data_IF_241804512515
#
_entry.id   IF_241804512515
#
_cell.length_a   1.000
_cell.length_b   1.000
_cell.length_c   1.000
_cell.angle_alpha   90.00
_cell.angle_beta   90.00
_cell.angle_gamma   90.00
#
_symmetry.space_group_name_H-M   'P 1'
#
loop_
_entity.id
_entity.type
_entity.pdbx_description
1 polymer ?
#
# COMPACT_ATOMS: atom_id res chain seq x y z
N UNK A 1 -14.57 -17.84 -7.63
CA UNK A 1 -13.79 -17.79 -9.13
C UNK A 1 -14.40 -16.64 -9.79
N UNK A 2 -13.51 -15.49 -9.75
CA UNK A 2 -13.76 -14.75 -10.24
C UNK A 2 -13.79 -14.83 -11.75
N UNK A 3 -15.11 -14.26 -12.28
CA UNK A 3 -15.62 -14.97 -13.86
C UNK A 3 -14.82 -14.36 -15.13
N UNK A 4 -14.43 -13.04 -14.79
CA UNK A 4 -13.25 -12.31 -15.50
C UNK A 4 -12.23 -11.86 -14.72
N UNK A 5 -10.80 -12.19 -15.96
CA UNK A 5 -9.87 -11.74 -14.74
C UNK A 5 -9.64 -9.79 -15.06
N UNK A 6 -8.99 -9.16 -14.59
CA UNK A 6 -9.14 -8.07 -14.13
C UNK A 6 -8.14 -7.14 -15.77
N UNK A 7 -8.33 -5.92 -15.75
CA UNK A 7 -7.79 -5.37 -17.04
C UNK A 7 -6.77 -4.85 -16.03
N UNK A 8 -5.46 -4.95 -16.07
CA UNK A 8 -4.28 -4.39 -15.93
C UNK A 8 -4.10 -3.15 -16.32
N UNK A 9 -3.39 -2.03 -15.61
CA UNK A 9 -3.80 -1.08 -15.26
C UNK A 9 -2.72 -0.11 -16.71
N UNK A 10 -1.61 -1.29 -17.13
CA UNK A 10 -0.80 -0.95 -18.34
C UNK A 10 -1.52 -1.44 -19.28
N UNK A 11 -2.69 -2.06 -19.45
CA UNK A 11 -3.65 -2.94 -20.74
C UNK A 11 -4.37 -1.54 -20.98
N UNK A 12 -4.87 -0.93 -19.53
CA UNK A 12 -6.29 -0.16 -19.67
C UNK A 12 -5.79 1.17 -20.41
N UNK A 13 -6.83 1.21 -21.77
CA UNK A 13 -6.48 2.13 -22.97
C UNK A 13 -7.41 3.57 -22.77
N UNK A 14 -8.22 3.92 -21.84
CA UNK A 14 -9.21 4.72 -21.64
C UNK A 14 -8.72 5.89 -20.45
N UNK A 15 -9.28 6.99 -20.47
CA UNK A 15 -9.12 7.86 -20.00
C UNK A 15 -9.36 7.30 -18.10
N UNK A 16 -8.72 7.43 -17.27
CA UNK A 16 -8.89 7.37 -15.95
C UNK A 16 -8.21 8.84 -15.21
N UNK A 17 -9.72 9.42 -14.34
CA UNK A 17 -9.51 10.78 -13.86
C UNK A 17 -8.23 10.44 -12.39
N UNK A 18 -9.41 8.77 -12.11
CA UNK A 18 -8.73 8.67 -10.46
C UNK A 18 -8.19 7.40 -10.46
N UNK A 19 -7.36 7.06 -10.07
CA UNK A 19 -6.85 5.58 -9.27
C UNK A 19 -7.35 5.49 -7.71
N UNK A 20 -8.19 4.67 -7.85
CA UNK A 20 -8.81 4.11 -6.46
C UNK A 20 -8.26 2.27 -5.81
N UNK A 21 -7.41 2.54 -4.77
CA UNK A 21 -7.18 1.38 -3.90
C UNK A 21 -8.20 1.36 -2.37
N UNK A 22 -8.39 0.74 -2.48
CA UNK A 22 -9.69 0.33 -1.25
C UNK A 22 -8.91 -1.03 -0.77
N UNK A 23 -8.74 -0.50 1.09
CA UNK A 23 -8.45 -1.85 1.63
C UNK A 23 -9.58 -2.07 2.94
N UNK A 24 -9.82 -3.15 3.76
CA UNK A 24 -10.44 -3.39 4.68
C UNK A 24 -9.89 -3.70 5.78
N UNK A 25 -10.48 -3.20 7.19
CA UNK A 25 -9.75 -3.58 8.54
C UNK A 25 -10.90 -3.93 9.14
N UNK A 26 -10.40 -4.44 9.82
CA UNK A 26 -11.75 -5.05 10.78
C UNK A 26 -11.38 -6.51 11.92
N UNK A 27 -12.63 -6.57 13.11
CA UNK A 27 -12.08 -7.90 13.52
C UNK A 27 -13.31 -8.98 12.55
N UNK A 28 -12.77 -10.35 12.11
CA UNK A 28 -13.68 -11.08 11.48
C UNK A 28 -14.94 -12.15 12.37
N UNK A 29 -14.69 -11.29 13.51
CA UNK A 29 -15.66 -12.79 14.57
C UNK A 29 -17.05 -11.68 14.24
N UNK A 30 -17.89 -13.00 13.99
CA UNK A 30 -19.23 -12.80 13.92
C UNK A 30 -19.94 -12.41 15.00
N UNK A 31 -19.45 -12.68 16.58
CA UNK A 31 -19.70 -12.39 17.70
C UNK A 31 -19.33 -10.91 18.27
N UNK A 32 -20.37 -10.43 18.11
CA UNK A 32 -20.20 -9.04 17.78
C UNK A 32 -20.47 -8.67 19.69
N UNK A 33 -19.71 -7.76 19.84
CA UNK A 33 -19.74 -7.40 21.33
C UNK A 33 -20.39 -5.78 20.97
N UNK A 34 -21.28 -5.27 21.84
CA UNK A 34 -21.57 -3.25 21.32
C UNK A 34 -20.80 -3.04 21.41
N UNK A 35 -19.41 -2.66 21.33
CA UNK A 35 -18.52 -2.25 21.54
C UNK A 35 -17.16 -1.96 20.17
N UNK A 36 -17.27 -3.19 19.93
CA UNK A 36 -16.42 -3.69 18.75
C UNK A 36 -16.50 -2.17 17.74
N UNK A 37 -15.20 -2.14 17.29
CA UNK A 37 -15.18 -1.68 15.91
C UNK A 37 -15.86 -2.28 14.92
N UNK A 38 -16.78 -1.89 14.51
CA UNK A 38 -16.88 -3.18 13.26
C UNK A 38 -16.95 -3.57 12.35
N UNK A 39 -16.33 -2.80 11.46
CA UNK A 39 -15.49 -2.53 10.00
C UNK A 39 -15.43 -1.28 9.74
N UNK A 40 -13.68 -0.84 9.46
CA UNK A 40 -13.18 0.51 8.84
C UNK A 40 -12.66 0.02 7.38
N UNK A 41 -13.32 0.55 6.34
CA UNK A 41 -13.01 0.98 5.24
C UNK A 41 -12.44 2.45 4.63
N UNK A 42 -10.88 1.70 4.33
CA UNK A 42 -10.22 2.44 3.84
C UNK A 42 -9.93 2.84 2.25
N UNK A 43 -10.23 3.99 1.66
CA UNK A 43 -9.59 4.32 0.29
C UNK A 43 -8.88 5.11 0.34
N UNK A 44 -7.97 5.29 -0.80
CA UNK A 44 -6.71 5.59 -1.18
C UNK A 44 -6.93 6.32 -2.84
N UNK A 45 -7.59 7.71 -2.50
CA UNK A 45 -7.56 7.94 -3.98
C UNK A 45 -6.74 8.98 -4.92
N UNK A 46 -5.68 8.29 -6.09
CA UNK A 46 -4.64 9.21 -6.49
C UNK A 46 -4.68 9.64 -8.33
N UNK A 47 -5.19 11.06 -8.36
CA UNK A 47 -5.14 11.39 -9.64
C UNK A 47 -4.21 10.62 -10.90
N UNK A 48 -4.50 10.42 -11.50
CA UNK A 48 -3.91 9.24 -12.90
C UNK A 48 -2.75 10.23 -13.40
N UNK A 49 -2.93 11.72 -13.23
CA UNK A 49 -1.73 12.60 -13.93
C UNK A 49 -0.31 12.62 -12.39
N UNK A 50 -0.46 11.93 -11.31
CA UNK A 50 0.41 11.66 -10.31
C UNK A 50 0.71 10.32 -10.26
N UNK A 51 0.14 9.23 -10.99
CA UNK A 51 0.53 8.28 -10.89
C UNK A 51 1.95 7.82 -10.81
N UNK A 52 2.50 8.73 -12.34
CA UNK A 52 3.54 8.26 -13.27
C UNK A 52 4.45 8.85 -11.73
N UNK A 53 4.55 9.63 -11.25
CA UNK A 53 5.62 10.62 -10.34
C UNK A 53 5.76 9.45 -9.33
N UNK A 54 4.18 9.46 -8.26
CA UNK A 54 4.45 8.25 -7.01
C UNK A 54 4.48 7.04 -7.36
N UNK A 55 4.29 6.14 -8.39
CA UNK A 55 4.95 4.67 -8.85
C UNK A 55 6.40 4.66 -8.66
N UNK A 56 6.77 5.91 -9.59
CA UNK A 56 8.39 6.39 -9.60
C UNK A 56 8.67 6.26 -7.82
N UNK A 57 8.46 7.23 -6.87
CA UNK A 57 9.13 7.81 -5.92
C UNK A 57 8.98 6.57 -5.35
N UNK A 58 7.93 5.76 -5.11
CA UNK A 58 7.59 4.11 -4.44
C UNK A 58 9.20 3.49 -4.76
N UNK A 59 9.67 3.02 -6.15
CA UNK A 59 10.53 2.81 -6.66
C UNK A 59 11.85 3.48 -6.18
N UNK A 60 11.84 4.47 -6.44
CA UNK A 60 13.40 4.52 -6.15
C UNK A 60 13.49 4.70 -4.45
N UNK A 61 12.50 4.66 -3.36
CA UNK A 61 12.25 3.95 -1.88
C UNK A 61 12.82 2.58 -2.14
N UNK A 62 12.24 1.74 -2.82
CA UNK A 62 12.74 0.00 -3.00
C UNK A 62 14.08 0.11 -3.70
N UNK A 63 14.81 0.60 -4.43
CA UNK A 63 16.07 0.93 -5.02
C UNK A 63 17.43 1.79 -4.12
N UNK A 64 16.48 2.41 -3.15
CA UNK A 64 17.66 2.64 -2.24
C UNK A 64 17.76 1.37 -1.11
N UNK A 65 16.83 0.89 -0.54
CA UNK A 65 16.71 -0.16 0.38
C UNK A 65 16.79 -1.63 -0.08
N UNK A 66 17.03 -1.75 -1.27
CA UNK A 66 17.52 -3.22 -1.99
C UNK A 66 17.93 -2.91 -2.97
N UNK A 67 18.35 -4.11 -3.16
CA UNK A 67 19.18 -3.91 -4.86
C UNK A 67 18.28 -4.40 -6.06
N UNK A 68 18.14 -2.87 -6.75
CA UNK A 68 17.44 -2.74 -7.83
C UNK A 68 15.42 -3.15 -7.17
N UNK A 69 15.57 -2.59 -5.98
CA UNK A 69 14.08 -2.94 -5.26
C UNK A 69 13.64 -4.63 -5.49
N UNK A 70 14.45 -5.25 -5.38
CA UNK A 70 14.42 -6.90 -5.90
C UNK A 70 14.97 -7.55 -4.57
N UNK A 71 13.99 -8.84 -4.33
CA UNK A 71 14.82 -10.07 -3.29
C UNK A 71 14.29 -11.64 -4.02
N UNK A 72 15.34 -12.04 -4.70
CA UNK A 72 15.38 -13.22 -5.45
C UNK A 72 14.24 -13.30 -6.36
N UNK A 73 15.05 -12.13 -7.28
CA UNK A 73 14.39 -11.68 -8.50
C UNK A 73 13.15 -11.23 -8.73
N UNK A 74 12.29 -10.76 -7.42
CA UNK A 74 10.69 -10.45 -7.20
C UNK A 74 10.99 -9.09 -6.61
N UNK A 75 10.01 -8.03 -7.45
CA UNK A 75 9.70 -6.44 -6.64
C UNK A 75 9.42 -6.96 -5.39
N UNK A 76 9.94 -5.86 -4.18
CA UNK A 76 9.55 -6.16 -3.06
C UNK A 76 8.09 -5.29 -2.73
N UNK A 77 7.33 -6.29 -1.75
CA UNK A 77 5.95 -5.72 -1.80
C UNK A 77 6.06 -5.16 -0.17
N UNK A 78 5.16 -3.82 0.32
CA UNK A 78 5.16 -3.42 1.30
C UNK A 78 4.29 -3.80 1.74
N UNK A 79 3.99 -4.69 2.92
CA UNK A 79 3.08 -5.27 3.68
C UNK A 79 3.77 -4.40 4.97
N UNK A 80 2.42 -3.87 5.74
CA UNK A 80 2.40 -3.20 6.73
C UNK A 80 3.04 -4.52 7.96
N UNK A 81 2.40 -5.58 8.02
CA UNK A 81 2.36 -6.68 9.08
C UNK A 81 4.12 -6.37 8.72
N UNK A 82 4.86 -6.34 7.91
CA UNK A 82 6.17 -7.52 7.62
C UNK A 82 7.18 -6.44 8.55
N UNK A 83 7.01 -5.03 7.95
CA UNK A 83 7.58 -3.61 8.33
C UNK A 83 7.09 -3.93 9.71
N UNK A 84 6.07 -3.66 10.23
CA UNK A 84 5.92 -3.62 11.82
C UNK A 84 6.62 -4.81 12.37
N UNK A 85 6.75 -6.20 11.83
CA UNK A 85 7.29 -7.08 12.59
C UNK A 85 8.75 -7.02 12.30
N UNK A 86 9.25 -6.45 11.73
CA UNK A 86 10.43 -6.25 11.16
C UNK A 86 10.79 -7.71 10.76
N UNK A 87 10.20 -8.44 10.33
CA UNK A 87 10.08 -9.87 9.75
C UNK A 87 10.40 -10.02 7.96
N UNK A 88 10.71 -11.40 7.60
CA UNK A 88 11.59 -11.74 6.64
C UNK A 88 12.62 -10.69 5.73
N UNK A 89 12.06 -9.88 4.81
CA UNK A 89 12.91 -8.50 4.55
C UNK A 89 13.22 -7.81 4.82
N UNK A 90 12.22 -7.01 5.98
CA UNK A 90 11.99 -6.25 6.61
C UNK A 90 13.35 -6.60 7.97
N UNK A 91 13.73 -7.41 8.24
CA UNK A 91 14.56 -7.92 9.33
C UNK A 91 15.70 -6.61 9.58
N UNK A 92 16.19 -5.72 10.68
CA UNK A 92 17.07 -5.25 10.85
C UNK A 92 18.55 -5.72 10.49
N UNK A 93 18.63 -6.79 10.12
CA UNK A 93 19.89 -7.68 9.59
C UNK A 93 19.97 -7.49 8.50
N UNK A 94 19.00 -6.80 7.66
CA UNK A 94 18.85 -6.92 6.02
C UNK A 94 18.70 -5.56 5.63
N UNK A 95 17.92 -4.67 6.49
CA UNK A 95 17.85 -3.20 6.11
C UNK A 95 17.41 -2.85 7.13
N UNK A 96 18.23 -1.16 7.42
CA UNK A 96 17.43 0.13 8.71
C UNK A 96 16.19 0.13 8.42
N UNK A 97 15.34 -0.35 9.09
CA UNK A 97 13.90 -0.01 9.04
C UNK A 97 13.63 1.14 9.55
N UNK A 98 14.00 1.72 10.48
CA UNK A 98 14.31 3.58 11.12
C UNK A 98 14.03 4.46 9.48
N UNK A 99 15.15 4.21 8.55
CA UNK A 99 15.69 5.07 7.19
C UNK A 99 14.23 4.45 6.42
N UNK A 100 13.81 3.37 6.50
CA UNK A 100 12.64 3.09 5.60
C UNK A 100 11.45 3.70 6.43
N UNK A 101 11.38 3.54 7.82
CA UNK A 101 9.97 4.32 8.28
C UNK A 101 10.13 5.66 7.91
N UNK A 102 11.49 6.77 8.19
CA UNK A 102 11.97 7.57 7.81
C UNK A 102 11.19 8.16 6.08
N UNK A 103 12.04 7.32 5.27
CA UNK A 103 11.60 7.39 3.97
C UNK A 103 9.72 7.20 3.51
N UNK A 104 9.46 6.14 4.04
CA UNK A 104 8.00 6.10 3.89
C UNK A 104 7.36 6.94 4.47
N UNK A 105 7.48 7.36 5.92
CA UNK A 105 6.58 9.01 5.97
C UNK A 105 6.52 10.36 5.34
N UNK A 106 8.43 10.31 4.80
CA UNK A 106 7.84 11.49 4.04
C UNK A 106 7.51 11.69 2.47
N UNK A 107 7.44 10.49 1.88
CA UNK A 107 6.60 10.05 0.96
C UNK A 107 5.15 10.30 1.15
N UNK A 108 4.93 9.91 2.35
CA UNK A 108 3.11 9.80 2.39
C UNK A 108 3.06 11.38 2.41
N UNK A 109 3.72 12.65 3.25
CA UNK A 109 3.47 13.69 3.56
C UNK A 109 3.98 13.98 2.80
N UNK A 110 4.50 14.06 1.35
CA UNK A 110 4.58 14.59 0.17
C UNK A 110 3.56 13.91 -1.19
N UNK A 111 3.08 13.16 -0.72
CA UNK A 111 2.41 12.43 -1.97
C UNK A 111 0.90 13.12 -2.12
N UNK A 112 0.48 13.41 -3.17
CA UNK A 112 -0.86 14.34 -3.51
C UNK A 112 -2.21 12.67 -3.15
N UNK A 113 -1.92 12.72 -1.94
CA UNK A 113 -3.33 11.71 -1.53
C UNK A 113 -4.27 12.08 -1.00
N UNK A 114 -5.35 11.59 -1.40
CA UNK A 114 -6.90 11.52 -1.01
C UNK A 114 -7.52 10.21 -0.18
N UNK A 115 -7.69 10.81 0.95
CA UNK A 115 -8.17 8.98 1.54
C UNK A 115 -9.54 9.55 2.29
N UNK A 116 -10.75 8.55 2.18
CA UNK A 116 -11.80 8.44 2.52
C UNK A 116 -11.83 7.32 3.32
N UNK A 117 -12.22 7.69 4.58
CA UNK A 117 -12.27 7.08 5.87
C UNK A 117 -13.68 6.91 6.35
N UNK A 118 -14.57 5.23 6.10
CA UNK A 118 -15.55 4.79 6.52
C UNK A 118 -15.04 4.23 7.74
N UNK A 119 -15.68 4.42 8.91
CA UNK A 119 -15.81 4.06 10.32
C UNK A 119 -17.26 3.29 10.43
N UNK A 120 -17.22 2.17 10.33
CA UNK A 120 -18.42 1.42 11.20
C UNK A 120 -18.60 1.54 12.60
N UNK A 121 -19.27 1.83 13.59
CA UNK A 121 -19.06 1.42 14.82
C UNK A 121 -20.39 0.37 15.61
#
# INVERSE_FOLDING_TARGET
>A
MWKDEPTSIVNYKDKCDYIIAIDESGTPNLLFQENDEKFTLVAVMIKSENYGAISKEILDIKEKHWLNGKIKGKRVVFHYRDIFKKCGEFSNSKISNDDLQDDLFQFITRAELSYILCAYR
#
